data_IF_786861776005
#
_entry.id   IF_786861776005
#
_cell.length_a   1.000
_cell.length_b   1.000
_cell.length_c   1.000
_cell.angle_alpha   90.00
_cell.angle_beta   90.00
_cell.angle_gamma   90.00
#
_symmetry.space_group_name_H-M   'P 1'
#
loop_
_entity.id
_entity.type
_entity.pdbx_description
1 polymer ?
#
# COMPACT_ATOMS: atom_id res chain seq x y z
N UNK A 1 16.35 -9.26 -5.54
CA UNK A 1 15.13 -10.16 -5.05
C UNK A 1 15.22 -11.17 -4.81
N UNK A 2 16.34 -12.39 -6.12
CA UNK A 2 16.15 -13.74 -6.37
C UNK A 2 17.76 -14.02 -5.53
N UNK A 3 18.70 -13.35 -5.41
CA UNK A 3 19.82 -13.21 -5.53
C UNK A 3 20.05 -13.25 -3.85
N UNK A 4 18.65 -12.65 -2.91
CA UNK A 4 18.83 -12.57 -1.77
C UNK A 4 17.77 -13.37 -0.91
N UNK A 5 17.61 -14.63 -1.64
CA UNK A 5 15.77 -15.22 -1.07
C UNK A 5 14.96 -14.34 -1.23
N UNK A 6 14.77 -13.41 -1.68
CA UNK A 6 13.66 -11.53 -1.64
C UNK A 6 12.49 -12.77 -2.44
N UNK A 7 11.48 -12.59 -1.97
CA UNK A 7 10.16 -12.56 -2.86
C UNK A 7 9.19 -11.58 -2.97
N UNK A 8 9.25 -10.80 -4.44
CA UNK A 8 8.40 -9.62 -5.01
C UNK A 8 7.01 -10.25 -5.34
N UNK A 9 6.02 -10.15 -4.24
CA UNK A 9 4.94 -9.90 -4.57
C UNK A 9 3.91 -8.96 -5.84
N UNK A 10 3.29 -9.05 -6.96
CA UNK A 10 3.26 -7.87 -7.63
C UNK A 10 1.70 -8.84 -7.86
N UNK A 11 1.16 -7.20 -8.34
CA UNK A 11 -0.65 -7.27 -8.35
C UNK A 11 -0.97 -8.45 -9.61
N UNK A 12 -1.59 -8.84 -9.43
CA UNK A 12 -2.47 -9.77 -10.57
C UNK A 12 -3.60 -8.89 -11.21
N UNK A 13 -4.37 -8.53 -10.95
CA UNK A 13 -5.11 -7.81 -11.20
C UNK A 13 -5.34 -6.30 -10.86
N UNK A 14 -6.36 -5.24 -11.87
CA UNK A 14 -5.99 -3.79 -11.30
C UNK A 14 -7.18 -3.38 -11.83
N UNK A 15 -7.45 -2.68 -10.59
CA UNK A 15 -8.51 -1.66 -11.42
C UNK A 15 -8.60 -0.40 -12.33
N UNK A 16 -9.16 -0.39 -13.43
CA UNK A 16 -8.93 0.66 -14.67
C UNK A 16 -9.82 1.11 -14.81
N UNK A 17 -9.61 2.72 -15.32
CA UNK A 17 -10.77 3.87 -15.11
C UNK A 17 -10.49 4.22 -16.35
N UNK A 18 -11.35 4.79 -16.41
CA UNK A 18 -11.40 5.50 -18.11
C UNK A 18 -10.54 7.19 -17.74
N UNK A 19 -11.37 8.02 -16.70
CA UNK A 19 -10.30 8.65 -16.40
C UNK A 19 -9.90 9.14 -14.77
N UNK A 20 -9.16 9.87 -14.33
CA UNK A 20 -8.59 10.36 -13.05
C UNK A 20 -10.06 11.20 -12.18
N UNK A 21 -10.89 10.52 -11.86
CA UNK A 21 -12.40 10.63 -11.12
C UNK A 21 -12.64 9.96 -10.36
N UNK A 22 -13.59 10.50 -9.33
CA UNK A 22 -14.53 9.24 -8.33
C UNK A 22 -16.03 8.94 -8.93
N UNK A 23 -16.27 9.21 -10.61
CA UNK A 23 -16.96 8.98 -10.83
C UNK A 23 -17.24 8.14 -12.13
N UNK A 24 -15.44 8.12 -12.41
CA UNK A 24 -15.46 7.38 -13.62
C UNK A 24 -15.89 6.07 -14.08
N UNK A 25 -16.21 5.37 -15.18
CA UNK A 25 -16.57 4.62 -15.45
C UNK A 25 -15.08 3.26 -15.34
N UNK A 26 -15.27 2.52 -15.03
CA UNK A 26 -14.21 1.34 -14.42
C UNK A 26 -14.46 -0.23 -14.64
N UNK A 27 -13.45 -1.23 -14.46
CA UNK A 27 -13.51 -2.23 -15.21
C UNK A 27 -12.20 -2.80 -14.14
N UNK A 28 -12.62 -4.47 -13.68
CA UNK A 28 -11.01 -4.95 -13.43
C UNK A 28 -10.75 -5.36 -14.38
N UNK A 29 -9.15 -5.44 -14.73
CA UNK A 29 -8.71 -6.25 -15.82
C UNK A 29 -7.41 -7.21 -15.40
N UNK A 30 -7.28 -7.69 -15.84
CA UNK A 30 -5.97 -8.74 -15.75
C UNK A 30 -4.57 -7.99 -15.62
N UNK A 31 -3.60 -7.66 -14.53
CA UNK A 31 -2.47 -6.34 -14.32
C UNK A 31 -1.89 -6.56 -15.77
N UNK A 32 -1.28 -8.02 -16.97
CA UNK A 32 -0.62 -7.60 -17.87
C UNK A 32 -1.58 -7.51 -18.84
N UNK A 33 -3.07 -7.30 -18.92
CA UNK A 33 -4.25 -6.48 -19.88
C UNK A 33 -4.53 -5.67 -19.87
N UNK A 34 -4.09 -4.48 -19.30
CA UNK A 34 -4.38 -2.97 -18.69
C UNK A 34 -4.87 -2.35 -20.49
N UNK A 35 -4.03 -2.62 -21.32
CA UNK A 35 -4.25 -2.07 -22.63
C UNK A 35 -5.34 -2.26 -23.42
N UNK A 36 -6.17 -3.50 -22.76
CA UNK A 36 -7.16 -4.89 -23.53
C UNK A 36 -8.41 -4.14 -22.95
N UNK A 37 -8.56 -3.22 -21.71
CA UNK A 37 -9.66 -2.81 -20.93
C UNK A 37 -10.46 -1.98 -21.95
N UNK A 38 -11.76 -2.15 -21.92
CA UNK A 38 -12.62 -1.49 -22.57
C UNK A 38 -12.24 0.18 -22.76
N UNK A 39 -11.06 1.06 -22.24
CA UNK A 39 -10.60 1.95 -22.20
C UNK A 39 -9.58 2.12 -22.94
N UNK A 40 -9.04 0.92 -23.72
CA UNK A 40 -7.79 0.95 -24.54
C UNK A 40 -6.33 1.41 -23.62
N UNK A 41 -5.85 1.75 -24.25
CA UNK A 41 -3.89 2.79 -24.12
C UNK A 41 -4.66 4.00 -23.13
N UNK A 42 -5.54 4.74 -23.07
CA UNK A 42 -6.08 5.46 -22.11
C UNK A 42 -6.35 4.72 -20.89
N UNK A 43 -6.93 3.84 -20.44
CA UNK A 43 -7.01 3.57 -19.05
C UNK A 43 -6.12 3.71 -18.56
N UNK A 44 -6.78 4.00 -17.00
CA UNK A 44 -5.48 4.32 -15.99
C UNK A 44 -5.82 3.72 -14.67
N UNK A 45 -4.82 3.04 -14.22
CA UNK A 45 -5.23 2.06 -12.92
C UNK A 45 -5.24 2.88 -11.94
N UNK A 46 -5.83 2.91 -11.11
CA UNK A 46 -7.10 3.37 -9.94
C UNK A 46 -6.52 2.93 -9.11
N UNK A 47 -6.66 1.75 -8.64
CA UNK A 47 -6.69 0.58 -7.43
C UNK A 47 -6.26 -0.61 -7.91
N UNK A 48 -5.75 -1.77 -7.02
CA UNK A 48 -5.04 -2.91 -7.40
C UNK A 48 -6.69 -3.78 -7.22
N UNK A 49 -6.94 -4.58 -8.64
CA UNK A 49 -8.29 -5.22 -7.96
C UNK A 49 -7.81 -6.21 -6.73
N UNK A 50 -9.48 -6.67 -6.64
CA UNK A 50 -9.68 -7.84 -5.34
C UNK A 50 -8.82 -9.03 -5.45
N UNK A 51 -8.09 -9.66 -6.34
CA UNK A 51 -7.85 -11.00 -6.09
C UNK A 51 -6.26 -10.61 -5.43
N UNK A 52 -5.95 -9.34 -6.22
CA UNK A 52 -4.93 -8.80 -5.69
C UNK A 52 -4.76 -8.43 -4.26
N UNK A 53 -5.98 -7.35 -3.79
CA UNK A 53 -5.90 -7.20 -2.39
C UNK A 53 -6.32 -8.30 -1.56
N UNK A 54 -6.89 -9.43 -2.04
CA UNK A 54 -6.91 -10.35 -1.35
C UNK A 54 -5.49 -11.33 -0.51
N UNK A 55 -4.74 -11.45 -2.26
CA UNK A 55 -3.63 -11.69 -1.70
C UNK A 55 -2.80 -11.09 -1.13
N UNK A 56 -2.61 -9.72 -1.31
CA UNK A 56 -1.63 -8.97 0.18
C UNK A 56 -2.27 -8.81 1.04
N UNK A 57 -3.52 -8.64 1.60
CA UNK A 57 -3.59 -9.26 3.30
C UNK A 57 -3.55 -10.68 3.10
N UNK A 58 -3.16 -11.69 2.78
CA UNK A 58 -2.55 -12.59 3.01
C UNK A 58 -1.76 -12.64 2.99
N UNK A 59 -0.58 -12.15 2.48
CA UNK A 59 1.01 -11.89 2.79
C UNK A 59 1.28 -11.49 4.19
N UNK A 60 0.24 -10.28 4.73
CA UNK A 60 0.43 -9.13 5.58
C UNK A 60 0.03 -9.81 6.92
N UNK A 61 -1.34 -11.17 6.51
CA UNK A 61 -1.56 -11.71 8.01
C UNK A 61 -0.64 -12.96 8.77
N UNK A 62 0.30 -13.41 7.22
CA UNK A 62 1.29 -14.71 7.48
C UNK A 62 2.50 -14.05 8.17
N UNK A 63 2.84 -12.31 8.21
CA UNK A 63 4.24 -12.18 8.33
C UNK A 63 4.12 -11.51 9.88
N UNK A 64 5.28 -11.82 10.49
CA UNK A 64 5.79 -11.45 11.81
C UNK A 64 5.83 -9.77 12.20
N UNK A 65 6.21 -9.30 10.95
CA UNK A 65 6.87 -7.71 10.84
C UNK A 65 6.44 -7.13 9.17
N UNK A 66 5.78 -6.29 9.78
CA UNK A 66 5.22 -5.44 8.34
C UNK A 66 5.33 -4.39 8.34
N UNK A 67 5.94 -3.38 7.24
CA UNK A 67 5.76 -2.26 7.10
C UNK A 67 5.54 -1.65 5.94
N UNK A 68 3.68 -0.62 5.88
CA UNK A 68 3.27 -0.58 4.78
C UNK A 68 3.57 1.02 4.42
N UNK A 69 4.07 1.01 3.27
CA UNK A 69 4.38 2.54 2.61
C UNK A 69 3.65 2.46 1.34
N UNK A 70 2.70 3.81 1.46
CA UNK A 70 1.99 4.39 0.38
C UNK A 70 0.67 3.09 0.28
N UNK A 71 -0.71 4.03 -0.12
CA UNK A 71 -1.61 3.01 -0.45
C UNK A 71 -1.89 2.64 -1.53
N UNK A 72 -2.54 1.60 -1.72
CA UNK A 72 -2.75 0.56 -3.17
C UNK A 72 -3.39 1.44 -4.62
N UNK A 73 -4.06 2.41 -3.84
CA UNK A 73 -5.13 3.08 -5.01
C UNK A 73 -5.62 4.80 -4.62
N UNK A 74 -6.32 4.83 -5.41
CA UNK A 74 -6.67 6.31 -4.80
C UNK A 74 -7.94 6.47 -3.86
N UNK A 75 -7.58 5.95 -2.55
CA UNK A 75 -8.27 5.66 -1.89
C UNK A 75 -9.50 6.83 -1.36
N UNK A 76 -8.89 8.44 -1.96
CA UNK A 76 -9.86 9.61 -1.75
C UNK A 76 -10.85 9.50 -2.49
N UNK A 77 -11.16 8.55 -3.68
CA UNK A 77 -12.10 7.79 -4.19
C UNK A 77 -13.04 6.81 -3.74
N UNK A 78 -13.75 6.65 -3.30
CA UNK A 78 -14.79 5.45 -2.80
C UNK A 78 -14.79 4.23 -3.58
N UNK A 79 -14.66 4.67 -5.02
CA UNK A 79 -14.58 3.28 -5.88
C UNK A 79 -13.27 2.90 -6.45
N UNK A 80 -12.13 3.24 -5.62
CA UNK A 80 -10.72 3.21 -5.81
C UNK A 80 -9.73 2.90 -4.69
N UNK A 81 -10.64 2.68 -3.51
CA UNK A 81 -10.08 2.72 -1.93
C UNK A 81 -10.27 1.11 -1.53
N UNK A 82 -11.01 -0.08 -1.86
CA UNK A 82 -10.94 -1.22 -2.15
C UNK A 82 -9.67 -1.76 -1.19
N UNK A 83 -8.82 -1.24 -2.01
CA UNK A 83 -7.15 -2.34 -2.03
C UNK A 83 -6.19 -1.86 -1.03
N UNK A 84 -6.44 -0.22 -0.70
CA UNK A 84 -5.94 0.37 0.37
C UNK A 84 -6.73 0.04 1.79
N UNK A 85 -7.86 -0.23 1.49
CA UNK A 85 -8.67 -0.26 2.93
C UNK A 85 -8.97 -2.09 2.95
N UNK A 86 -8.64 -2.98 2.28
CA UNK A 86 -8.19 -4.06 2.34
C UNK A 86 -6.96 -4.76 3.12
N UNK A 87 -5.93 -3.96 2.52
CA UNK A 87 -4.38 -4.35 3.02
C UNK A 87 -4.37 -3.47 4.73
N UNK A 88 -5.08 -2.28 4.66
CA UNK A 88 -4.83 -1.60 6.20
C UNK A 88 -5.80 -2.72 7.21
N UNK A 89 -7.04 -3.25 6.62
CA UNK A 89 -7.71 -4.33 7.39
C UNK A 89 -6.68 -5.10 8.04
N UNK A 90 -5.94 -5.97 6.87
CA UNK A 90 -4.94 -6.88 7.34
C UNK A 90 -3.85 -6.70 8.42
N UNK A 91 -3.55 -5.13 7.93
CA UNK A 91 -2.65 -4.60 9.11
C UNK A 91 -3.22 -4.69 10.11
N UNK A 92 -3.93 -3.97 10.68
CA UNK A 92 -4.68 -3.92 12.12
C UNK A 92 -4.88 -5.17 12.40
N UNK A 93 -5.75 -6.55 11.83
CA UNK A 93 -5.95 -7.64 12.30
C UNK A 93 -4.65 -8.48 12.26
N UNK A 94 -3.62 -8.20 11.79
CA UNK A 94 -2.22 -8.88 11.95
C UNK A 94 -1.97 -9.07 14.14
N UNK A 95 -1.43 -10.44 13.81
CA UNK A 95 -1.13 -10.79 15.15
C UNK A 95 0.90 -10.36 15.30
N UNK A 96 1.05 -10.03 13.94
CA UNK A 96 2.57 -9.24 13.53
C UNK A 96 2.61 -7.75 14.32
N UNK A 97 3.96 -7.51 14.12
CA UNK A 97 4.16 -5.93 14.06
C UNK A 97 3.92 -5.01 13.13
N UNK A 98 2.75 -4.62 12.93
CA UNK A 98 2.40 -3.67 11.93
C UNK A 98 3.03 -2.56 11.97
N UNK A 99 4.11 -1.71 11.39
CA UNK A 99 4.60 0.00 11.10
C UNK A 99 3.58 0.41 9.75
N UNK A 100 2.91 1.21 9.73
CA UNK A 100 1.99 2.66 8.47
C UNK A 100 3.49 3.34 8.51
N UNK A 101 3.85 3.04 7.48
CA UNK A 101 4.90 4.31 7.21
C UNK A 101 4.39 5.25 5.94
N UNK A 102 4.55 6.55 6.09
CA UNK A 102 4.78 7.61 5.38
C UNK A 102 3.33 8.85 5.47
N UNK A 103 3.54 9.21 4.92
CA UNK A 103 1.95 10.36 5.43
C UNK A 103 0.82 10.21 4.55
N UNK A 104 0.71 9.77 3.13
CA UNK A 104 -0.63 9.10 2.64
C UNK A 104 -0.94 7.98 3.08
N UNK A 105 0.53 7.03 3.52
CA UNK A 105 -0.18 5.74 4.44
C UNK A 105 -1.34 6.34 5.33
N UNK A 106 -0.76 6.68 6.55
CA UNK A 106 -0.78 7.94 7.72
C UNK A 106 -2.42 8.38 7.34
N UNK A 107 -2.53 9.43 6.30
CA UNK A 107 -3.78 10.07 5.99
C UNK A 107 -4.85 8.72 5.34
N UNK A 108 -4.71 7.72 4.82
CA UNK A 108 -5.38 6.96 3.91
C UNK A 108 -6.13 5.77 5.07
N UNK A 109 -5.31 5.55 6.15
CA UNK A 109 -5.71 4.73 7.39
C UNK A 109 -7.52 5.46 7.93
N UNK A 110 -6.66 6.99 8.59
CA UNK A 110 -7.67 7.35 9.02
C UNK A 110 -8.89 8.15 8.10
N UNK A 111 -8.87 8.66 7.21
CA UNK A 111 -9.84 8.64 6.35
C UNK A 111 -10.56 7.33 5.56
N UNK A 112 -9.81 6.04 5.98
CA UNK A 112 -10.92 4.71 6.07
C UNK A 112 -11.19 4.54 7.37
N UNK A 113 -11.24 5.50 8.33
CA UNK A 113 -12.02 5.32 9.64
C UNK A 113 -11.21 4.13 10.58
N UNK A 114 -9.84 3.88 10.68
CA UNK A 114 -9.32 3.30 11.39
C UNK A 114 -8.71 4.57 12.76
N UNK A 115 -8.59 3.72 13.61
CA UNK A 115 -7.62 4.22 14.63
C UNK A 115 -6.61 3.94 14.55
N UNK A 116 -5.45 5.22 15.02
CA UNK A 116 -4.13 5.04 15.30
C UNK A 116 -3.65 3.46 16.04
N UNK A 117 -4.59 3.44 17.19
CA UNK A 117 -4.40 2.29 17.85
C UNK A 117 -4.48 0.57 17.48
N UNK A 118 -5.37 0.98 16.19
CA UNK A 118 -5.13 -0.23 15.62
C UNK A 118 -3.84 -0.70 15.22
N UNK A 119 -3.01 0.12 14.65
CA UNK A 119 -1.65 -0.57 14.10
C UNK A 119 -0.74 -0.58 15.36
N UNK A 120 0.45 -1.48 15.26
CA UNK A 120 1.55 -1.56 15.63
C UNK A 120 2.48 0.11 16.28
N UNK A 121 2.08 0.48 14.94
CA UNK A 121 3.02 1.85 15.15
C UNK A 121 2.80 2.70 13.49
N UNK A 122 2.43 3.84 13.84
CA UNK A 122 1.87 4.88 12.87
C UNK A 122 3.56 5.55 12.57
N UNK A 123 4.42 5.68 11.65
CA UNK A 123 5.59 6.93 11.57
C UNK A 123 5.25 7.89 11.31
N UNK A 124 6.10 9.01 11.80
CA UNK A 124 5.64 10.18 11.41
C UNK A 124 7.15 10.71 10.60
N UNK A 125 8.10 9.83 10.97
CA UNK A 125 9.28 10.22 10.31
C UNK A 125 9.40 10.27 8.49
N UNK A 126 8.30 9.95 8.10
CA UNK A 126 8.17 9.59 6.05
C UNK A 126 9.50 9.25 6.10
N UNK A 127 10.00 9.79 4.68
CA UNK A 127 11.17 9.40 3.62
C UNK A 127 12.88 8.63 4.95
N UNK A 128 12.45 9.61 5.98
CA UNK A 128 13.69 8.94 7.11
C UNK A 128 13.27 7.81 7.62
N UNK A 129 12.17 7.17 8.11
CA UNK A 129 11.96 6.08 8.14
C UNK A 129 12.28 4.66 7.30
N UNK A 130 12.18 5.34 5.86
CA UNK A 130 12.81 4.25 4.96
C UNK A 130 14.26 4.72 4.70
N UNK A 131 14.99 5.72 4.73
CA UNK A 131 16.39 5.91 4.55
C UNK A 131 16.72 4.54 5.52
N UNK A 132 16.26 4.92 6.90
CA UNK A 132 17.14 3.87 8.06
C UNK A 132 16.73 2.89 7.54
N UNK A 133 15.69 2.15 7.19
CA UNK A 133 15.46 1.00 7.16
C UNK A 133 16.60 0.22 5.76
N UNK A 134 17.05 1.11 4.83
CA UNK A 134 17.87 1.13 3.90
C UNK A 134 19.13 0.89 4.63
N UNK A 135 19.69 1.25 5.91
CA UNK A 135 21.05 1.60 6.44
C UNK A 135 21.64 2.59 6.28
N UNK A 136 20.69 3.54 5.96
CA UNK A 136 21.25 4.41 5.60
C UNK A 136 21.78 5.81 6.74
N UNK A 137 23.05 6.58 6.87
CA UNK A 137 22.72 6.97 7.96
C UNK A 137 22.17 8.53 7.71
N UNK A 138 21.46 8.43 9.17
CA UNK A 138 20.66 10.03 9.09
C UNK A 138 21.20 10.75 10.25
N UNK A 139 21.71 12.04 9.74
CA UNK A 139 22.37 13.30 10.21
C UNK A 139 21.50 13.61 11.55
N UNK A 140 20.25 13.88 11.68
CA UNK A 140 19.85 13.74 12.99
C UNK A 140 19.44 12.50 14.03
N UNK A 141 20.18 11.18 13.48
CA UNK A 141 20.39 10.19 15.00
C UNK A 141 21.88 10.35 15.04
N UNK A 142 22.53 11.01 14.21
CA UNK A 142 23.98 11.09 14.22
C UNK A 142 24.39 12.24 15.47
N UNK A 143 23.32 13.35 15.55
CA UNK A 143 23.62 14.23 16.31
C UNK A 143 23.26 14.02 17.86
N UNK A 144 21.99 13.35 17.48
CA UNK A 144 21.82 12.49 18.82
C UNK A 144 22.82 11.30 19.56
N UNK A 145 23.73 11.34 19.02
CA UNK A 145 24.81 10.12 19.19
C UNK A 145 24.15 8.50 19.41
N UNK A 146 23.14 8.16 17.81
CA UNK A 146 22.67 6.92 17.91
C UNK A 146 23.01 6.09 16.96
N UNK A 147 23.88 6.82 16.29
CA UNK A 147 24.92 5.76 14.92
C UNK A 147 26.25 6.31 15.28
#
# INVERSE_FOLDING_TARGET
ATRLGVEIVLPTDIVVAERFAADAAHETVAADAIGASSFGAAGIGLDIGPETAARFAHEVLDSSTIVWNGPMGVFEFPAFANGTQTVARALADTEGFGVVGGGDSAAAVRALGFDDDDFGHISTGGGASLEFLEGKRLPGLEVLGWL
#
